data_IF_566161761335
#
_entry.id   IF_566161761335
#
_cell.length_a   1.000
_cell.length_b   1.000
_cell.length_c   1.000
_cell.angle_alpha   90.00
_cell.angle_beta   90.00
_cell.angle_gamma   90.00
#
_symmetry.space_group_name_H-M   'P 1'
#
loop_
_entity.id
_entity.type
_entity.pdbx_description
1 polymer ?
#
# COMPACT_ATOMS: atom_id res chain seq x y z
N UNK A 1 15.38 3.14 21.77
CA UNK A 1 15.21 2.00 21.10
C UNK A 1 15.30 2.59 19.92
N UNK A 2 16.37 1.86 19.02
CA UNK A 2 16.88 1.98 17.70
C UNK A 2 16.05 1.40 16.72
N UNK A 3 15.04 2.09 15.67
CA UNK A 3 14.51 1.16 14.89
C UNK A 3 15.13 1.07 13.35
N UNK A 4 15.86 0.12 12.64
CA UNK A 4 15.91 0.14 11.24
C UNK A 4 14.95 -0.08 10.33
N UNK A 5 14.21 0.47 9.47
CA UNK A 5 12.97 0.56 8.77
C UNK A 5 12.95 0.41 7.46
N UNK A 6 13.29 -0.90 6.22
CA UNK A 6 13.30 -0.71 5.38
C UNK A 6 11.73 -0.45 4.25
N UNK A 7 11.85 0.68 3.75
CA UNK A 7 11.17 0.46 3.24
C UNK A 7 11.57 1.40 1.54
N UNK A 8 10.32 1.45 0.62
CA UNK A 8 10.68 2.47 -0.92
C UNK A 8 10.86 3.66 -0.64
N UNK A 9 10.85 4.33 -1.18
CA UNK A 9 11.39 5.63 -1.20
C UNK A 9 10.04 6.55 -0.67
N UNK A 10 10.14 7.35 0.36
CA UNK A 10 8.98 7.88 1.11
C UNK A 10 8.97 8.98 -0.39
N UNK A 11 9.37 9.21 -1.70
CA UNK A 11 8.74 10.02 -2.23
C UNK A 11 8.15 9.59 -2.79
N UNK A 12 7.99 8.38 -3.06
CA UNK A 12 6.86 7.33 -4.06
C UNK A 12 5.68 7.30 -3.45
N UNK A 13 4.86 7.12 -4.43
CA UNK A 13 3.52 6.78 -4.24
C UNK A 13 3.00 5.45 -3.96
N UNK A 14 2.60 5.32 -2.71
CA UNK A 14 2.22 3.84 -2.57
C UNK A 14 2.00 3.55 -0.82
N UNK A 15 1.16 2.99 -0.60
CA UNK A 15 0.48 2.67 0.69
C UNK A 15 1.52 2.56 1.82
N UNK A 16 2.88 1.57 1.66
CA UNK A 16 3.91 1.67 2.32
C UNK A 16 4.94 3.01 2.61
N UNK A 17 4.97 3.84 0.96
CA UNK A 17 5.20 5.14 1.71
C UNK A 17 4.70 5.89 2.13
N UNK A 18 3.40 5.82 2.08
CA UNK A 18 2.41 7.06 2.22
C UNK A 18 1.86 6.75 4.10
N UNK A 19 1.68 5.63 4.58
CA UNK A 19 2.11 4.88 5.99
C UNK A 19 3.02 5.53 6.84
N UNK A 20 4.79 5.62 6.40
CA UNK A 20 5.54 6.14 7.33
C UNK A 20 6.13 7.38 7.06
N UNK A 21 5.62 8.37 5.73
CA UNK A 21 5.11 9.61 5.44
C UNK A 21 4.49 9.79 6.71
N UNK A 22 3.46 9.23 6.83
CA UNK A 22 2.34 9.85 8.18
C UNK A 22 2.96 9.62 9.23
N UNK A 23 3.77 8.45 9.64
CA UNK A 23 4.35 8.23 11.18
C UNK A 23 5.46 9.20 11.26
N UNK A 24 6.07 10.14 10.16
CA UNK A 24 7.36 10.85 10.31
C UNK A 24 7.45 11.48 11.59
N UNK A 25 6.27 12.22 11.33
CA UNK A 25 5.95 13.47 12.82
C UNK A 25 5.92 12.77 13.96
N UNK A 26 5.73 11.33 14.16
CA UNK A 26 5.47 10.71 15.53
C UNK A 26 7.04 10.13 16.16
N UNK A 27 7.85 9.72 15.14
CA UNK A 27 9.48 9.44 15.88
C UNK A 27 10.10 10.14 16.63
N UNK A 28 10.73 9.45 17.17
CA UNK A 28 11.91 10.10 17.59
C UNK A 28 13.40 9.71 16.49
N UNK A 29 14.61 10.73 17.33
CA UNK A 29 15.96 10.97 16.59
C UNK A 29 16.48 9.14 16.25
N UNK A 30 15.81 8.08 16.98
CA UNK A 30 16.25 7.11 16.84
C UNK A 30 15.44 5.96 15.57
N UNK A 31 15.01 6.29 14.85
CA UNK A 31 14.43 5.25 13.62
C UNK A 31 15.08 6.00 12.47
N UNK A 32 15.70 4.68 11.87
CA UNK A 32 16.60 5.42 10.39
C UNK A 32 15.59 4.50 9.33
N UNK A 33 15.61 5.48 8.37
CA UNK A 33 15.36 4.62 6.91
C UNK A 33 15.84 4.04 5.76
N UNK A 34 15.61 2.95 5.60
CA UNK A 34 16.63 1.93 4.56
C UNK A 34 15.53 2.18 3.44
N UNK A 35 16.27 2.63 2.31
CA UNK A 35 15.61 3.02 0.84
C UNK A 35 15.76 1.62 0.28
N UNK A 36 14.99 0.85 -0.29
CA UNK A 36 15.13 -0.48 -0.85
C UNK A 36 14.26 0.08 -1.80
N UNK A 37 14.62 -0.86 -3.06
CA UNK A 37 13.98 -1.47 -4.80
C UNK A 37 14.14 0.49 -5.43
N UNK A 38 12.67 0.74 -6.01
CA UNK A 38 12.38 1.79 -6.65
C UNK A 38 12.78 3.16 -6.27
N UNK A 39 13.29 3.57 -6.67
CA UNK A 39 13.74 5.21 -5.66
C UNK A 39 13.04 6.03 -7.00
N UNK A 40 12.86 6.40 -8.03
CA UNK A 40 12.22 7.56 -8.96
C UNK A 40 11.28 6.82 -9.75
N UNK A 41 10.53 7.22 -9.89
CA UNK A 41 8.82 6.94 -10.57
C UNK A 41 9.31 6.38 -12.26
N UNK A 42 10.28 7.51 -12.83
CA UNK A 42 10.70 7.29 -13.94
C UNK A 42 11.97 6.54 -14.36
N UNK A 43 13.01 6.12 -13.12
CA UNK A 43 14.27 5.13 -14.13
C UNK A 43 13.79 3.69 -13.82
N UNK A 44 13.95 2.94 -14.66
CA UNK A 44 14.35 1.53 -14.47
C UNK A 44 15.68 1.51 -15.00
N UNK A 45 16.36 1.63 -13.65
CA UNK A 45 18.02 0.93 -14.24
C UNK A 45 18.11 -0.19 -13.67
N UNK A 46 19.37 -1.05 -14.41
CA UNK A 46 18.98 -2.67 -14.26
C UNK A 46 18.93 -3.18 -12.61
N UNK A 47 18.03 -3.74 -12.58
CA UNK A 47 17.45 -4.03 -11.05
C UNK A 47 18.60 -5.04 -9.88
N UNK A 48 19.36 -5.77 -11.09
CA UNK A 48 20.39 -6.59 -10.01
C UNK A 48 21.74 -5.56 -9.38
N UNK A 49 22.12 -4.65 -9.67
CA UNK A 49 23.23 -3.16 -9.51
C UNK A 49 22.78 -3.05 -8.04
N UNK A 50 21.19 -2.26 -8.07
CA UNK A 50 20.59 -1.77 -7.21
C UNK A 50 20.20 -2.16 -6.07
N UNK A 51 19.88 -4.12 -6.20
CA UNK A 51 19.81 -4.69 -4.92
C UNK A 51 21.14 -4.65 -4.79
N UNK A 52 22.02 -4.89 -5.21
CA UNK A 52 23.49 -5.20 -4.64
C UNK A 52 23.63 -4.47 -3.70
N UNK A 53 23.50 -3.42 -4.38
CA UNK A 53 23.70 -1.78 -3.51
C UNK A 53 23.01 -1.97 -2.10
N UNK A 54 21.46 -1.65 -2.60
CA UNK A 54 20.75 -1.91 -1.17
C UNK A 54 20.90 -2.85 0.16
N UNK A 55 21.70 -4.29 -0.81
CA UNK A 55 22.20 -5.12 0.40
C UNK A 55 23.46 -4.76 1.53
N UNK A 56 24.40 -4.01 0.55
CA UNK A 56 25.45 -3.71 1.09
C UNK A 56 24.93 -2.60 1.82
N UNK A 57 24.64 -1.61 1.69
CA UNK A 57 23.99 -0.33 2.40
C UNK A 57 23.58 -1.06 3.81
N UNK A 58 22.44 -1.49 3.45
CA UNK A 58 21.54 -2.08 4.60
C UNK A 58 22.60 -3.32 5.61
N UNK A 59 23.29 -3.91 5.52
CA UNK A 59 24.65 -4.47 5.95
C UNK A 59 25.52 -3.34 6.78
N UNK A 60 25.53 -2.61 6.34
CA UNK A 60 26.36 -1.59 6.85
C UNK A 60 25.59 -0.41 7.92
N UNK A 61 24.62 -0.71 7.42
CA UNK A 61 23.77 0.56 8.38
C UNK A 61 23.12 -0.46 9.85
N UNK A 62 23.19 -1.90 9.37
CA UNK A 62 23.16 -2.93 10.84
C UNK A 62 24.32 -2.91 11.44
N UNK A 63 25.56 -2.71 11.06
CA UNK A 63 26.60 -2.40 11.85
C UNK A 63 26.99 -0.90 12.35
N UNK A 64 26.84 -0.37 12.13
CA UNK A 64 26.90 1.23 12.27
C UNK A 64 25.75 2.06 13.18
N UNK A 65 24.97 1.31 12.81
CA UNK A 65 23.59 1.77 13.79
C UNK A 65 23.09 1.02 15.11
N UNK A 66 23.49 0.14 14.80
CA UNK A 66 23.39 -1.59 16.01
C UNK A 66 21.45 -1.10 16.42
N UNK A 67 20.76 -1.42 15.34
CA UNK A 67 19.22 -1.38 15.60
C UNK A 67 18.80 -2.21 16.65
N UNK A 68 17.72 -1.78 17.70
CA UNK A 68 17.11 -2.48 18.77
C UNK A 68 16.01 -3.81 17.45
N UNK A 69 15.73 -3.21 16.42
CA UNK A 69 14.50 -3.74 15.89
C UNK A 69 14.92 -3.42 14.34
N UNK A 70 14.49 -3.96 13.29
CA UNK A 70 14.31 -4.31 12.02
C UNK A 70 13.65 -4.01 12.01
N UNK A 71 12.85 -3.55 11.02
CA UNK A 71 11.52 -3.47 10.45
C UNK A 71 11.53 -4.12 8.26
N UNK A 72 10.84 -5.11 8.49
CA UNK A 72 10.84 -5.26 6.93
C UNK A 72 9.23 -4.92 6.52
N UNK A 73 9.14 -5.00 4.99
CA UNK A 73 7.88 -4.22 4.58
C UNK A 73 7.57 -5.45 3.61
N UNK A 74 7.55 -6.52 3.40
CA UNK A 74 7.13 -7.23 2.37
C UNK A 74 5.66 -6.82 2.05
N UNK A 75 5.35 -7.36 0.87
CA UNK A 75 4.07 -7.64 0.30
C UNK A 75 3.88 -8.82 0.02
N UNK A 76 3.09 -9.65 -0.08
CA UNK A 76 2.88 -11.47 -0.44
C UNK A 76 2.85 -11.08 -2.38
N UNK A 77 3.71 -10.82 -2.80
CA UNK A 77 3.92 -11.20 -4.39
C UNK A 77 5.32 -11.93 -4.87
N UNK A 78 5.51 -12.12 -5.44
CA UNK A 78 6.75 -12.56 -6.21
C UNK A 78 8.26 -12.24 -6.21
N UNK A 79 8.65 -11.00 -6.64
CA UNK A 79 9.77 -10.12 -6.41
C UNK A 79 10.07 -9.75 -5.36
N UNK A 80 9.25 -8.90 -4.56
CA UNK A 80 8.77 -8.48 -3.42
C UNK A 80 9.35 -8.77 -2.37
N UNK A 81 8.73 -10.25 -2.17
CA UNK A 81 8.89 -11.38 -0.98
C UNK A 81 9.98 -11.68 -0.83
N UNK A 82 10.58 -12.31 -1.86
CA UNK A 82 11.60 -12.78 -1.97
C UNK A 82 12.74 -11.76 -1.83
N UNK A 83 13.02 -10.16 -2.39
CA UNK A 83 13.94 -9.58 -1.64
C UNK A 83 14.14 -9.08 -0.28
N UNK A 84 13.02 -9.05 0.58
CA UNK A 84 12.62 -8.17 1.46
C UNK A 84 12.44 -10.29 2.79
N UNK A 85 12.91 -11.46 2.29
CA UNK A 85 13.28 -12.04 2.73
C UNK A 85 14.64 -12.66 3.06
N UNK A 86 15.11 -11.81 1.87
CA UNK A 86 16.73 -11.47 2.41
C UNK A 86 17.22 -10.59 2.82
N UNK A 87 16.26 -9.26 2.87
CA UNK A 87 17.08 -8.67 4.43
C UNK A 87 16.29 -9.27 5.98
N UNK A 88 15.38 -10.37 5.50
CA UNK A 88 14.82 -10.28 7.28
C UNK A 88 15.78 -11.44 7.29
N UNK A 89 16.30 -12.39 6.88
CA UNK A 89 17.82 -13.40 6.95
C UNK A 89 18.68 -12.78 7.10
N UNK A 90 19.22 -11.84 6.74
CA UNK A 90 20.48 -11.07 6.75
C UNK A 90 20.24 -10.59 8.63
N UNK A 91 19.48 -9.77 8.67
CA UNK A 91 19.35 -9.10 9.90
C UNK A 91 19.33 -10.27 11.23
N UNK A 92 18.73 -11.28 10.80
CA UNK A 92 17.97 -12.39 11.83
C UNK A 92 18.83 -13.36 11.87
N UNK A 93 20.73 -13.30 11.16
CA UNK A 93 21.57 -14.29 11.37
C UNK A 93 22.98 -13.04 12.00
N UNK A 94 22.57 -11.86 11.34
CA UNK A 94 23.23 -11.09 12.56
C UNK A 94 22.81 -10.84 13.97
N UNK A 95 21.77 -11.67 14.25
CA UNK A 95 21.39 -11.68 15.66
C UNK A 95 20.11 -10.35 16.37
N UNK A 96 20.21 -9.93 14.84
CA UNK A 96 18.88 -8.30 15.09
C UNK A 96 17.71 -8.79 15.47
N UNK A 97 16.54 -8.51 16.14
CA UNK A 97 14.94 -8.69 16.18
C UNK A 97 14.65 -8.12 14.98
N UNK A 98 13.71 -8.57 14.22
CA UNK A 98 13.15 -8.41 12.74
C UNK A 98 11.67 -8.57 13.18
N UNK A 99 10.99 -7.63 12.82
CA UNK A 99 9.75 -7.06 12.53
C UNK A 99 9.56 -7.50 11.44
N UNK A 100 8.12 -8.19 10.95
CA UNK A 100 7.76 -8.24 9.56
C UNK A 100 6.19 -7.22 9.73
N UNK A 101 6.06 -6.46 8.51
CA UNK A 101 4.92 -5.94 8.58
C UNK A 101 4.01 -5.95 7.08
N UNK A 102 3.49 -6.66 6.85
CA UNK A 102 2.65 -7.16 5.51
C UNK A 102 1.42 -5.95 5.05
N UNK A 103 1.75 -5.57 4.21
CA UNK A 103 0.95 -4.51 3.42
C UNK A 103 0.20 -4.72 2.43
N UNK A 104 0.35 -5.81 1.84
CA UNK A 104 -0.33 -6.18 1.07
C UNK A 104 -0.72 -7.41 0.89
N UNK A 105 -2.00 -8.22 0.49
CA UNK A 105 -1.78 -10.36 0.33
C UNK A 105 -2.28 -10.23 -0.95
N UNK A 106 -1.57 -10.70 -1.68
CA UNK A 106 -2.20 -10.99 -2.84
C UNK A 106 -2.54 -12.49 -2.99
N UNK A 107 -4.04 -12.69 -2.63
CA UNK A 107 -4.68 -14.12 -2.69
C UNK A 107 -4.51 -15.23 -3.55
N UNK A 108 -4.12 -15.04 -5.06
CA UNK A 108 -3.75 -15.24 -5.96
C UNK A 108 -2.60 -16.07 -5.50
N UNK A 109 -1.80 -15.57 -5.49
CA UNK A 109 -0.15 -15.44 -4.94
C UNK A 109 0.02 -16.76 -4.07
N UNK A 110 -0.87 -16.42 -2.93
CA UNK A 110 -1.06 -16.99 -1.68
C UNK A 110 -1.57 -18.80 -1.89
N UNK A 111 -2.63 -18.99 -2.94
CA UNK A 111 -2.53 -20.06 -3.80
C UNK A 111 -1.70 -21.19 -3.83
N UNK A 112 -0.60 -20.19 -4.92
CA UNK A 112 0.70 -20.69 -5.55
C UNK A 112 1.68 -20.65 -4.77
N UNK A 113 1.72 -20.03 -3.91
CA UNK A 113 3.19 -19.83 -3.06
C UNK A 113 3.51 -20.87 -2.84
N UNK A 114 5.04 -21.68 -2.48
CA UNK A 114 5.56 -22.53 -1.78
C UNK A 114 5.45 -22.18 -0.23
N UNK A 115 4.46 -22.59 0.41
CA UNK A 115 3.96 -22.43 2.15
C UNK A 115 5.35 -22.66 2.84
N UNK A 116 5.85 -23.65 2.71
CA UNK A 116 6.84 -24.41 3.50
C UNK A 116 8.06 -23.35 3.72
N UNK A 117 8.04 -22.24 2.33
CA UNK A 117 9.70 -21.83 1.85
C UNK A 117 9.36 -20.40 2.70
N UNK A 118 7.83 -20.15 2.71
CA UNK A 118 7.34 -18.78 3.18
C UNK A 118 7.61 -19.04 5.30
N UNK A 119 6.70 -19.93 6.04
CA UNK A 119 7.04 -20.02 6.73
C UNK A 119 8.12 -19.95 7.52
N UNK A 120 9.11 -20.98 6.95
CA UNK A 120 10.48 -21.23 7.04
C UNK A 120 11.35 -19.45 7.69
N UNK A 121 11.22 -18.89 6.36
CA UNK A 121 11.25 -17.15 6.83
C UNK A 121 10.46 -16.37 7.64
N UNK A 122 8.78 -16.74 7.63
CA UNK A 122 8.38 -15.49 8.68
C UNK A 122 8.76 -16.38 10.45
N UNK A 123 9.01 -17.46 10.26
CA UNK A 123 9.08 -17.52 11.55
C UNK A 123 10.25 -17.39 11.92
N UNK A 124 11.24 -16.87 11.86
CA UNK A 124 12.23 -15.97 12.28
C UNK A 124 12.14 -14.52 12.85
N UNK A 125 11.02 -14.26 12.36
CA UNK A 125 10.40 -12.57 12.90
C UNK A 125 9.92 -12.76 14.33
N UNK A 126 10.22 -11.70 15.03
CA UNK A 126 10.06 -11.29 16.52
C UNK A 126 8.62 -11.10 16.57
N UNK A 127 8.08 -10.90 15.42
CA UNK A 127 6.62 -10.24 15.18
C UNK A 127 6.23 -10.01 14.12
N UNK A 128 5.10 -10.20 13.44
CA UNK A 128 4.52 -9.73 12.36
C UNK A 128 3.21 -9.18 12.25
N UNK A 129 3.15 -8.10 11.88
CA UNK A 129 1.88 -7.48 11.94
C UNK A 129 1.09 -7.26 10.32
N UNK A 130 -0.20 -7.44 10.31
CA UNK A 130 -1.37 -7.25 9.30
C UNK A 130 -2.11 -6.81 9.58
N UNK A 131 -2.59 -6.82 8.14
CA UNK A 131 -3.94 -5.88 8.10
C UNK A 131 -5.33 -5.75 8.13
N UNK A 132 -5.20 -6.93 8.11
CA UNK A 132 -6.90 -7.74 8.28
C UNK A 132 -6.69 -8.87 9.02
N UNK A 133 -7.78 -9.99 9.87
CA UNK A 133 -7.70 -10.89 10.46
C UNK A 133 -7.75 -12.31 9.21
N UNK A 134 -8.13 -12.08 8.31
CA UNK A 134 -8.19 -13.12 6.83
C UNK A 134 -6.67 -13.61 6.64
N UNK A 135 -5.71 -12.21 6.94
CA UNK A 135 -4.24 -12.56 6.55
C UNK A 135 -3.55 -13.59 7.61
N UNK A 136 -3.70 -13.10 9.02
CA UNK A 136 -3.50 -13.58 9.82
C UNK A 136 -4.34 -15.12 9.68
N UNK A 137 -5.01 -15.70 9.50
CA UNK A 137 -5.52 -16.98 9.93
C UNK A 137 -5.34 -17.76 8.89
N UNK A 138 -4.91 -17.17 7.29
CA UNK A 138 -4.30 -17.71 5.78
C UNK A 138 -3.19 -18.21 6.69
N UNK A 139 -1.80 -17.03 7.20
CA UNK A 139 -0.10 -17.25 7.08
C UNK A 139 -0.83 -18.37 8.49
N UNK A 140 -1.88 -18.16 9.67
CA UNK A 140 -1.44 -19.85 10.53
C UNK A 140 -1.89 -20.92 10.13
N UNK A 141 -2.88 -21.12 9.15
CA UNK A 141 -3.09 -22.27 8.26
C UNK A 141 -1.95 -22.67 7.57
N UNK A 142 -0.82 -21.61 7.04
CA UNK A 142 -0.07 -22.62 6.39
C UNK A 142 1.34 -23.22 7.76
N UNK A 143 1.16 -23.35 9.11
CA UNK A 143 2.03 -22.90 10.11
C UNK A 143 2.75 -21.83 10.27
N UNK A 144 2.40 -20.70 10.41
CA UNK A 144 3.30 -19.67 10.70
C UNK A 144 3.12 -19.55 12.30
N UNK A 145 4.72 -19.99 12.81
CA UNK A 145 4.24 -19.67 14.66
C UNK A 145 4.82 -18.58 15.43
N UNK A 146 5.57 -17.59 14.61
CA UNK A 146 5.48 -16.09 14.94
C UNK A 146 4.14 -15.54 15.30
N UNK A 147 4.41 -14.82 16.49
CA UNK A 147 3.28 -13.68 16.84
C UNK A 147 2.84 -13.33 15.90
N UNK A 148 1.46 -13.09 15.29
CA UNK A 148 0.61 -12.37 14.13
C UNK A 148 -0.08 -11.36 15.11
N UNK A 149 -0.38 -10.04 15.23
CA UNK A 149 -1.00 -8.99 15.58
C UNK A 149 -1.58 -7.54 14.28
N UNK A 150 -2.68 -7.41 14.82
CA UNK A 150 -3.01 -6.80 14.13
C UNK A 150 -3.24 -5.04 14.20
N UNK A 151 -2.52 -4.63 12.90
CA UNK A 151 -2.66 -3.42 12.70
C UNK A 151 -3.13 -2.57 11.60
N UNK A 152 -3.40 -1.41 11.95
CA UNK A 152 -3.51 -0.54 10.70
C UNK A 152 -2.73 0.57 10.08
N UNK A 153 -2.91 0.93 8.77
CA UNK A 153 -1.27 2.01 8.08
C UNK A 153 -2.43 3.41 8.86
N UNK A 154 -1.25 4.40 9.02
CA UNK A 154 -1.31 5.62 9.32
C UNK A 154 -1.74 6.27 7.77
N UNK A 155 -2.54 7.27 7.94
CA UNK A 155 -2.87 8.17 6.62
C UNK A 155 -2.48 9.90 6.95
N UNK A 156 -1.83 10.34 6.51
CA UNK A 156 -1.26 11.80 6.39
C UNK A 156 -2.07 12.42 7.10
N UNK A 157 -1.65 12.89 7.93
CA UNK A 157 -2.79 13.93 9.20
C UNK A 157 -2.70 15.28 8.28
N UNK A 158 -2.64 16.03 7.38
CA UNK A 158 -2.38 16.94 6.31
C UNK A 158 -3.87 16.87 5.69
N UNK A 159 -4.27 15.49 5.35
CA UNK A 159 -5.56 15.64 4.82
C UNK A 159 -6.60 15.25 5.57
N UNK A 160 -6.55 15.55 6.80
CA UNK A 160 -7.40 15.31 8.40
C UNK A 160 -7.78 16.73 8.57
N UNK A 161 -6.59 17.34 8.86
CA UNK A 161 -6.60 19.10 9.43
C UNK A 161 -7.63 19.69 8.93
N UNK A 162 -7.99 20.54 9.60
CA UNK A 162 -9.60 21.18 9.53
C UNK A 162 -10.44 20.85 8.77
N UNK A 163 -10.69 19.28 8.46
CA UNK A 163 -11.62 18.47 8.16
C UNK A 163 -12.36 17.93 9.29
N UNK A 164 -13.78 18.55 9.29
CA UNK A 164 -14.84 17.68 9.90
C UNK A 164 -15.86 17.14 9.09
N UNK A 165 -15.84 15.81 9.12
CA UNK A 165 -17.01 15.08 7.57
C UNK A 165 -18.11 14.99 7.93
N UNK A 166 -18.77 16.21 9.51
CA UNK A 166 -20.16 15.84 9.86
C UNK A 166 -20.89 17.49 9.00
N UNK A 167 -19.76 18.29 9.57
CA UNK A 167 -19.58 19.64 8.68
C UNK A 167 -18.88 20.46 7.51
N UNK A 168 -18.31 19.58 6.96
CA UNK A 168 -17.42 20.05 5.60
C UNK A 168 -17.88 19.17 4.18
N UNK A 169 -18.51 17.57 4.63
CA UNK A 169 -19.09 16.86 3.46
C UNK A 169 -20.79 17.94 3.00
N UNK A 170 -20.33 18.20 1.99
CA UNK A 170 -21.53 18.41 1.00
C UNK A 170 -22.47 17.16 0.61
N UNK A 171 -23.67 16.64 0.94
CA UNK A 171 -24.22 15.78 0.53
C UNK A 171 -25.62 16.08 -0.72
N UNK A 172 -25.42 17.18 -1.23
CA UNK A 172 -26.04 17.74 -2.49
C UNK A 172 -25.61 17.10 -3.67
N UNK A 173 -24.61 16.96 -3.43
CA UNK A 173 -24.28 16.01 -4.93
C UNK A 173 -23.87 14.29 -4.65
N UNK A 174 -24.86 13.59 -5.39
CA UNK A 174 -24.06 12.32 -5.30
C UNK A 174 -23.21 11.74 -5.91
N UNK A 175 -21.83 11.96 -5.41
CA UNK A 175 -20.57 11.78 -6.44
C UNK A 175 -20.47 10.34 -5.18
N UNK A 176 -19.90 9.34 -6.34
CA UNK A 176 -19.23 8.30 -5.95
C UNK A 176 -17.85 8.66 -6.21
N UNK A 177 -16.56 8.56 -5.31
CA UNK A 177 -15.21 8.75 -5.47
C UNK A 177 -14.84 7.11 -5.37
N UNK A 178 -13.99 7.15 -6.97
CA UNK A 178 -13.04 5.73 -6.94
C UNK A 178 -11.58 6.03 -6.30
N UNK A 179 -11.42 6.01 -5.39
CA UNK A 179 -9.57 6.70 -5.30
C UNK A 179 -8.56 5.51 -5.18
N UNK A 180 -7.86 5.14 -6.28
CA UNK A 180 -6.86 3.89 -6.55
C UNK A 180 -6.24 4.37 -7.62
N UNK A 181 -5.44 3.63 -7.91
CA UNK A 181 -4.38 2.80 -9.31
C UNK A 181 -5.27 2.61 -10.20
N UNK A 182 -5.57 3.04 -10.92
CA UNK A 182 -6.36 2.70 -12.30
C UNK A 182 -5.89 1.27 -13.00
N UNK A 183 -5.90 0.37 -12.22
CA UNK A 183 -5.68 -1.30 -12.58
C UNK A 183 -6.98 -2.02 -12.89
N UNK A 184 -6.86 -3.10 -13.34
CA UNK A 184 -7.86 -3.63 -13.36
C UNK A 184 -8.06 -4.57 -12.00
N UNK A 185 -6.99 -5.11 -11.50
CA UNK A 185 -7.15 -6.03 -9.95
C UNK A 185 -7.81 -4.41 -9.01
N UNK A 186 -8.03 -3.44 -9.11
CA UNK A 186 -8.62 -2.55 -8.78
C UNK A 186 -10.14 -2.94 -8.84
N UNK A 187 -10.72 -3.24 -9.69
CA UNK A 187 -12.22 -3.15 -9.53
C UNK A 187 -12.64 -2.03 -10.45
N UNK A 188 -11.61 -1.60 -11.39
CA UNK A 188 -12.40 -0.13 -11.79
C UNK A 188 -13.49 -0.33 -13.18
N UNK A 189 -13.08 -1.47 -13.74
CA UNK A 189 -14.38 -1.97 -14.55
C UNK A 189 -15.58 -2.04 -13.42
N UNK A 190 -15.67 -2.72 -12.96
CA UNK A 190 -16.62 -3.49 -11.66
C UNK A 190 -17.71 -1.99 -11.37
N UNK A 191 -16.50 -1.22 -11.22
CA UNK A 191 -16.83 -0.01 -10.69
C UNK A 191 -18.04 0.79 -11.39
N UNK A 192 -17.30 0.79 -12.94
CA UNK A 192 -18.18 1.69 -13.87
C UNK A 192 -19.77 0.34 -13.90
N UNK A 193 -19.23 -0.79 -14.12
CA UNK A 193 -20.59 -2.02 -13.99
C UNK A 193 -21.64 -1.24 -13.42
N UNK A 194 -21.28 -1.04 -11.93
CA UNK A 194 -22.10 -1.09 -10.68
C UNK A 194 -22.89 0.38 -10.94
N UNK A 195 -21.72 1.62 -11.62
CA UNK A 195 -22.24 3.50 -11.30
C UNK A 195 -23.45 2.76 -12.39
N UNK A 196 -23.13 2.36 -13.71
CA UNK A 196 -24.31 2.70 -14.93
C UNK A 196 -25.43 2.15 -14.54
N UNK A 197 -25.19 0.83 -13.42
CA UNK A 197 -26.62 0.49 -12.80
C UNK A 197 -27.32 1.37 -11.73
N UNK A 198 -26.49 1.73 -11.36
CA UNK A 198 -26.80 3.16 -10.27
C UNK A 198 -27.46 4.32 -10.94
N UNK A 199 -27.15 4.30 -12.25
CA UNK A 199 -27.54 5.54 -12.84
C UNK A 199 -28.82 5.33 -12.86
N UNK A 200 -29.16 4.44 -13.40
CA UNK A 200 -31.06 3.73 -14.21
C UNK A 200 -31.84 4.51 -13.18
N UNK A 201 -31.68 4.66 -11.83
CA UNK A 201 -32.35 4.90 -10.57
C UNK A 201 -32.24 6.11 -9.82
N UNK A 202 -30.52 6.99 -10.16
CA UNK A 202 -30.84 8.32 -9.59
C UNK A 202 -29.79 8.76 -10.89
N UNK A 203 -30.31 9.59 -11.32
CA UNK A 203 -30.23 10.35 -12.37
C UNK A 203 -29.13 11.13 -12.22
N UNK A 204 -28.75 12.15 -11.17
CA UNK A 204 -27.99 13.12 -10.41
C UNK A 204 -26.93 12.67 -10.21
N UNK A 205 -26.35 11.30 -10.09
CA UNK A 205 -25.15 10.11 -9.61
C UNK A 205 -24.22 10.51 -10.76
N UNK A 206 -22.88 10.94 -9.92
CA UNK A 206 -21.66 10.67 -10.59
C UNK A 206 -20.57 10.24 -10.10
N UNK A 207 -19.90 9.42 -10.88
CA UNK A 207 -18.45 8.43 -10.68
C UNK A 207 -17.05 9.77 -10.57
N UNK A 208 -15.90 9.58 -9.72
CA UNK A 208 -15.13 10.45 -10.18
C UNK A 208 -14.04 9.28 -9.62
N UNK A 209 -13.13 9.08 -11.04
CA UNK A 209 -12.13 8.25 -10.53
C UNK A 209 -10.98 9.24 -10.32
N UNK A 210 -10.26 8.85 -9.32
CA UNK A 210 -9.09 10.14 -9.12
C UNK A 210 -7.71 8.60 -9.08
N UNK A 211 -6.96 9.04 -9.71
CA UNK A 211 -5.93 8.17 -9.82
C UNK A 211 -5.19 8.24 -11.26
N UNK A 212 -4.23 7.07 -11.81
CA UNK A 212 -3.45 7.18 -12.87
C UNK A 212 -2.76 5.36 -13.03
N UNK A 213 -2.97 5.15 -14.01
CA UNK A 213 -2.42 3.21 -14.08
C UNK A 213 -2.00 3.16 -15.80
N UNK A 214 -2.18 1.81 -15.87
CA UNK A 214 -2.20 1.32 -17.05
C UNK A 214 -3.62 1.43 -17.80
N UNK A 215 -4.65 1.24 -17.10
CA UNK A 215 -5.98 0.95 -17.48
C UNK A 215 -6.81 2.28 -17.67
N UNK A 216 -6.06 3.45 -17.33
CA UNK A 216 -6.64 4.79 -17.42
C UNK A 216 -6.98 5.17 -19.08
N UNK A 217 -6.56 4.76 -20.49
CA UNK A 217 -6.97 4.76 -21.65
C UNK A 217 -7.95 3.78 -21.79
N UNK A 218 -7.84 2.47 -21.51
CA UNK A 218 -9.09 1.69 -21.46
C UNK A 218 -10.11 1.88 -20.85
N UNK A 219 -10.31 2.24 -20.02
CA UNK A 219 -11.66 2.51 -18.90
C UNK A 219 -11.77 3.60 -19.39
N UNK A 220 -11.26 4.86 -20.44
CA UNK A 220 -11.97 5.79 -20.39
C UNK A 220 -12.79 5.57 -21.76
N UNK A 221 -12.61 4.59 -22.51
CA UNK A 221 -12.94 4.27 -23.65
C UNK A 221 -14.57 2.76 -23.32
N UNK A 222 -13.70 2.09 -22.49
CA UNK A 222 -15.16 1.49 -21.91
C UNK A 222 -16.43 2.23 -21.11
N UNK A 223 -16.27 3.07 -20.64
CA UNK A 223 -17.12 4.41 -20.10
C UNK A 223 -17.65 5.12 -21.17
N UNK A 224 -17.33 5.57 -22.56
CA UNK A 224 -17.47 6.03 -23.70
C UNK A 224 -18.24 5.10 -24.12
N UNK A 225 -18.07 3.78 -24.44
CA UNK A 225 -18.72 2.69 -25.36
C UNK A 225 -19.91 2.60 -24.44
N UNK A 226 -19.89 2.68 -23.42
CA UNK A 226 -21.35 2.47 -22.41
C UNK A 226 -22.48 3.82 -22.67
N UNK A 227 -21.70 4.78 -23.08
CA UNK A 227 -22.47 6.31 -23.27
C UNK A 227 -22.77 6.64 -21.56
N UNK A 228 -21.69 6.76 -20.89
CA UNK A 228 -21.82 7.36 -19.53
C UNK A 228 -20.83 8.88 -19.76
N UNK A 229 -22.21 9.70 -19.92
CA UNK A 229 -21.39 11.41 -19.91
C UNK A 229 -21.15 11.66 -18.17
N UNK A 230 -21.50 10.77 -17.23
CA UNK A 230 -21.10 11.02 -15.48
C UNK A 230 -20.01 10.44 -14.91
N UNK A 231 -19.09 10.45 -15.75
CA UNK A 231 -18.05 9.68 -15.15
C UNK A 231 -16.91 11.01 -15.47
N UNK A 232 -15.69 10.70 -14.46
CA UNK A 232 -14.93 12.13 -14.02
C UNK A 232 -13.77 11.38 -13.89
N UNK A 233 -12.90 11.95 -14.93
CA UNK A 233 -11.02 11.22 -14.36
C UNK A 233 -10.63 12.41 -14.07
N UNK A 234 -9.53 12.64 -12.90
CA UNK A 234 -9.26 13.51 -12.48
C UNK A 234 -7.72 13.65 -12.17
N UNK A 235 -7.11 12.11 -12.72
CA UNK A 235 -5.84 11.89 -12.72
C UNK A 235 -5.25 11.71 -11.38
N UNK A 236 -3.87 12.32 -11.32
CA UNK A 236 -3.98 11.93 -9.64
C UNK A 236 -3.82 13.25 -8.88
N UNK A 237 -4.23 13.33 -7.41
CA UNK A 237 -4.40 14.17 -6.93
C UNK A 237 -3.81 14.24 -6.07
N UNK A 238 -3.21 15.13 -4.72
CA UNK A 238 -2.67 15.29 -3.44
C UNK A 238 -3.14 16.62 -3.09
N UNK A 239 -2.74 16.65 -1.47
CA UNK A 239 -3.03 17.74 -0.39
C UNK A 239 -4.41 18.21 -0.87
N UNK A 240 -4.82 19.70 -0.61
CA UNK A 240 -5.77 20.48 -0.92
C UNK A 240 -7.06 19.68 -2.31
N UNK A 241 -6.43 19.43 -3.20
CA UNK A 241 -7.36 19.25 -4.12
C UNK A 241 -7.46 17.89 -4.26
N UNK A 242 -6.97 16.45 -3.47
CA UNK A 242 -7.59 15.42 -2.72
C UNK A 242 -8.63 15.55 -1.90
N UNK A 243 -8.44 16.83 -0.62
CA UNK A 243 -9.15 16.57 0.22
C UNK A 243 -10.41 17.39 -0.48
N UNK A 244 -10.34 17.89 -1.47
CA UNK A 244 -11.99 18.77 -1.91
C UNK A 244 -12.38 17.63 -2.61
N UNK A 245 -12.19 16.62 -3.37
CA UNK A 245 -12.55 15.34 -3.60
C UNK A 245 -13.96 14.59 -2.51
N UNK A 246 -11.98 14.37 -1.25
CA UNK A 246 -13.42 13.37 -0.47
C UNK A 246 -14.68 14.69 -0.04
N UNK A 247 -14.24 15.91 0.25
CA UNK A 247 -15.15 17.08 0.58
C UNK A 247 -16.19 16.77 -0.19
N UNK A 248 -16.54 16.38 -1.49
CA UNK A 248 -17.66 16.55 -2.38
C UNK A 248 -17.96 15.23 -2.72
N UNK A 249 -17.14 14.06 -1.97
CA UNK A 249 -17.84 12.64 -2.00
C UNK A 249 -19.23 12.16 -1.25
N UNK A 250 -19.68 11.46 -1.67
CA UNK A 250 -21.12 10.88 -1.29
C UNK A 250 -20.78 9.86 -0.62
N UNK A 251 -20.05 9.16 -1.21
CA UNK A 251 -19.89 7.73 -0.97
C UNK A 251 -18.12 7.28 -1.95
N UNK A 252 -17.26 6.94 -0.67
CA UNK A 252 -15.69 6.68 -1.42
C UNK A 252 -15.60 5.35 -0.99
N UNK A 253 -15.18 4.51 -2.18
CA UNK A 253 -14.88 3.62 -2.57
C UNK A 253 -13.38 2.78 -2.57
N UNK A 254 -12.86 2.07 -2.09
CA UNK A 254 -11.48 1.01 -2.18
C UNK A 254 -11.71 -0.33 -2.32
N UNK A 255 -12.28 -0.36 -3.80
CA UNK A 255 -11.82 -1.98 -3.75
C UNK A 255 -10.53 -2.86 -3.71
N UNK A 256 -10.04 -3.15 -2.54
CA UNK A 256 -9.35 -3.76 -1.82
C UNK A 256 -9.93 -5.54 -2.53
N UNK A 257 -9.53 -6.23 -3.25
CA UNK A 257 -9.15 -7.54 -4.07
C UNK A 257 -7.69 -8.39 -3.24
#
# INVERSE_FOLDING_TARGET
MKILINTPSLKLMGGVASHYKGLRAFWTENVMYNTIGKRNATKCGSGKYWLLWDCLKFIFRLLTFRPDVVLVNPSLGTSALKRDFFFLNVAHALGFKVVVFIHGFNWDYAKTINKKWVVRHFNKASLIFVLANAFKEEMKSWGVTSPISLTTTKVDDALLENFNPMKDKTFSNKNILFLSRIEKAKGVYEAVDAFAILKQKYSDLTLTFVGDGSELKPLKKYVADKDLSDVIFTGRLAGEALKNEYKNAWIAEKLDR
#
